data_IF_235391148719
#
_entry.id   IF_235391148719
#
_cell.length_a   1.000
_cell.length_b   1.000
_cell.length_c   1.000
_cell.angle_alpha   90.00
_cell.angle_beta   90.00
_cell.angle_gamma   90.00
#
_symmetry.space_group_name_H-M   'P 1'
#
loop_
_entity.id
_entity.type
_entity.pdbx_description
1 polymer ?
#
# COMPACT_ATOMS: atom_id res chain seq x y z
N UNK A 1 24.55 -28.22 11.52
CA UNK A 1 22.94 -26.91 11.19
C UNK A 1 23.57 -25.91 11.37
N UNK A 2 24.03 -24.83 10.03
CA UNK A 2 23.76 -23.38 10.07
C UNK A 2 22.93 -22.89 11.18
N UNK A 3 23.12 -22.11 11.85
CA UNK A 3 21.87 -21.27 12.60
C UNK A 3 22.64 -19.60 12.00
N UNK A 4 21.37 -19.29 10.78
CA UNK A 4 21.43 -17.96 10.34
C UNK A 4 20.92 -17.01 11.14
N UNK A 5 22.07 -16.11 11.28
CA UNK A 5 21.54 -14.58 12.22
C UNK A 5 20.44 -13.48 11.22
N UNK A 6 19.50 -13.15 11.32
CA UNK A 6 19.13 -11.91 10.95
C UNK A 6 19.25 -10.71 10.77
N UNK A 7 20.09 -10.27 9.67
CA UNK A 7 20.75 -8.77 10.20
C UNK A 7 19.85 -7.88 9.89
N UNK A 8 19.35 -8.13 9.28
CA UNK A 8 18.68 -7.10 9.02
C UNK A 8 16.86 -7.29 8.61
N UNK A 9 15.83 -6.95 9.12
CA UNK A 9 14.28 -7.18 8.42
C UNK A 9 13.43 -5.91 7.86
N UNK A 10 12.83 -5.55 6.66
CA UNK A 10 11.73 -4.62 6.23
C UNK A 10 10.80 -4.81 5.68
N UNK A 11 9.44 -4.22 5.94
CA UNK A 11 8.41 -4.47 5.68
C UNK A 11 8.68 -4.22 4.05
N UNK A 12 7.48 -4.81 3.17
CA UNK A 12 7.64 -4.31 1.57
C UNK A 12 6.22 -4.67 1.36
N UNK A 13 5.07 -3.70 0.07
CA UNK A 13 4.43 -3.40 0.17
C UNK A 13 3.62 -4.36 -0.70
N UNK A 14 2.49 -4.20 -1.37
CA UNK A 14 1.76 -4.91 -2.11
C UNK A 14 2.43 -5.23 -3.83
N UNK A 15 3.07 -3.76 -3.74
CA UNK A 15 2.99 -3.36 -4.93
C UNK A 15 4.54 -4.09 -4.90
N UNK A 16 5.74 -3.56 -4.39
CA UNK A 16 6.95 -4.11 -4.30
C UNK A 16 7.33 -5.51 -4.56
N UNK A 17 6.24 -6.26 -3.74
CA UNK A 17 5.90 -7.80 -3.52
C UNK A 17 5.83 -8.16 -5.09
N UNK A 18 4.57 -7.99 -5.94
CA UNK A 18 4.18 -7.86 -6.89
C UNK A 18 5.37 -7.96 -8.60
N UNK A 19 5.97 -6.82 -8.03
CA UNK A 19 7.59 -6.55 -8.78
C UNK A 19 8.51 -7.73 -8.66
N UNK A 20 8.57 -8.00 -7.00
CA UNK A 20 9.34 -9.05 -6.67
C UNK A 20 9.11 -10.56 -7.87
N UNK A 21 8.04 -10.57 -7.28
CA UNK A 21 7.08 -11.96 -8.06
C UNK A 21 7.18 -12.24 -9.41
N UNK A 22 7.27 -11.11 -10.22
CA UNK A 22 7.46 -10.88 -11.72
C UNK A 22 8.67 -11.02 -12.19
N UNK A 23 9.78 -10.75 -10.89
CA UNK A 23 11.47 -10.78 -11.13
C UNK A 23 11.07 -12.57 -11.03
N UNK A 24 11.02 -13.10 -10.55
CA UNK A 24 11.18 -14.51 -9.79
C UNK A 24 10.81 -14.93 -10.69
N UNK A 25 9.60 -14.79 -11.49
CA UNK A 25 9.26 -15.71 -12.25
C UNK A 25 10.03 -15.80 -13.56
N UNK A 26 10.25 -14.21 -14.04
CA UNK A 26 11.58 -14.25 -15.24
C UNK A 26 12.66 -15.61 -14.97
N UNK A 27 13.12 -15.49 -13.68
CA UNK A 27 14.61 -15.82 -13.31
C UNK A 27 14.39 -17.58 -13.20
N UNK A 28 13.42 -17.77 -12.96
CA UNK A 28 12.97 -19.37 -12.56
C UNK A 28 12.49 -20.09 -13.42
N UNK A 29 11.26 -19.31 -14.44
CA UNK A 29 10.43 -19.40 -15.35
C UNK A 29 8.79 -20.16 -15.10
N UNK A 30 8.76 -20.63 -14.01
CA UNK A 30 7.47 -20.83 -13.16
C UNK A 30 7.79 -20.32 -11.59
N UNK A 31 6.40 -19.80 -10.78
CA UNK A 31 6.27 -19.89 -9.39
C UNK A 31 5.49 -21.25 -8.94
N UNK A 32 5.97 -21.26 -7.94
CA UNK A 32 5.07 -22.52 -6.68
C UNK A 32 3.59 -21.88 -6.90
N UNK A 33 3.25 -23.51 -6.46
CA UNK A 33 2.07 -22.99 -6.00
C UNK A 33 1.31 -21.63 -5.56
N UNK A 34 1.57 -21.72 -4.34
CA UNK A 34 2.01 -20.59 -3.04
C UNK A 34 2.31 -19.52 -3.79
N UNK A 35 3.26 -18.81 -4.23
CA UNK A 35 3.61 -18.03 -4.91
C UNK A 35 2.55 -17.76 -6.77
N UNK A 36 2.15 -18.62 -7.23
CA UNK A 36 1.30 -17.98 -8.18
C UNK A 36 -0.49 -17.64 -7.23
N UNK A 37 -0.45 -18.02 -5.97
CA UNK A 37 -1.75 -17.68 -5.71
C UNK A 37 -1.84 -16.43 -5.18
N UNK A 38 -0.37 -16.08 -4.68
CA UNK A 38 0.18 -14.52 -4.30
C UNK A 38 0.13 -13.89 -5.08
N UNK A 39 0.64 -13.60 -6.51
CA UNK A 39 0.60 -13.14 -7.59
C UNK A 39 -0.89 -12.72 -8.11
N UNK A 40 -1.75 -13.93 -8.45
CA UNK A 40 -3.39 -13.99 -8.24
C UNK A 40 -4.06 -13.25 -7.88
N UNK A 41 -3.75 -13.20 -6.38
CA UNK A 41 -4.34 -12.21 -5.34
C UNK A 41 -4.31 -10.79 -5.43
N UNK A 42 -2.66 -10.57 -6.14
CA UNK A 42 -1.96 -9.11 -5.73
C UNK A 42 -2.58 -8.26 -7.45
N UNK A 43 -2.63 -9.33 -8.32
CA UNK A 43 -2.97 -8.94 -9.18
C UNK A 43 -5.04 -8.49 -9.69
N UNK A 44 -5.52 -8.65 -8.41
CA UNK A 44 -6.91 -8.67 -8.29
C UNK A 44 -7.14 -7.06 -7.58
N UNK A 45 -5.56 -7.04 -6.28
CA UNK A 45 -6.07 -6.04 -5.47
C UNK A 45 -5.15 -4.73 -5.82
N UNK A 46 -3.99 -4.70 -6.96
CA UNK A 46 -3.32 -3.78 -7.78
C UNK A 46 -3.85 -3.18 -8.65
N UNK A 47 -4.83 -4.40 -9.53
CA UNK A 47 -5.35 -3.67 -10.65
C UNK A 47 -5.77 -2.00 -11.00
N UNK A 48 -6.49 -1.36 -10.24
CA UNK A 48 -6.79 0.21 -9.96
C UNK A 48 -6.10 0.82 -9.60
N UNK A 49 -4.47 0.38 -9.13
CA UNK A 49 -4.43 1.18 -7.59
C UNK A 49 -2.54 2.46 -7.77
N UNK A 50 -2.18 1.42 -8.32
CA UNK A 50 -0.51 2.03 -7.94
C UNK A 50 0.74 2.08 -9.88
N UNK A 51 0.54 3.32 -9.96
CA UNK A 51 1.48 3.96 -10.37
C UNK A 51 2.50 4.43 -9.36
N UNK A 52 3.08 4.00 -8.45
CA UNK A 52 3.90 4.85 -8.08
C UNK A 52 4.16 4.71 -6.34
N UNK A 53 4.33 2.79 -6.23
CA UNK A 53 4.01 2.96 -4.52
C UNK A 53 5.39 3.43 -4.12
N UNK A 54 6.62 3.58 -4.69
CA UNK A 54 7.96 4.45 -4.00
C UNK A 54 7.23 6.07 -3.73
N UNK A 55 7.07 6.11 -5.03
CA UNK A 55 6.60 8.22 -4.39
C UNK A 55 5.61 7.96 -3.93
N UNK A 56 4.64 7.38 -3.33
CA UNK A 56 3.65 7.50 -2.30
C UNK A 56 4.27 7.41 -0.84
N UNK A 57 5.72 6.40 -0.58
CA UNK A 57 5.95 6.34 0.18
C UNK A 57 7.09 7.38 0.50
N UNK A 58 7.62 7.66 -0.15
CA UNK A 58 8.21 8.96 -0.08
C UNK A 58 7.49 10.57 0.22
N UNK A 59 6.47 10.52 -0.36
CA UNK A 59 5.23 11.48 -0.09
C UNK A 59 5.07 11.16 1.61
N UNK A 60 4.87 10.18 2.03
CA UNK A 60 4.38 9.87 3.23
C UNK A 60 6.21 10.22 4.29
N UNK A 61 6.74 9.81 3.95
CA UNK A 61 7.67 9.85 4.77
C UNK A 61 8.29 11.42 4.97
N UNK A 62 7.86 12.25 4.17
CA UNK A 62 8.16 13.75 3.89
C UNK A 62 7.31 14.76 4.75
N UNK A 63 6.04 14.11 5.46
CA UNK A 63 5.20 14.63 6.33
C UNK A 63 5.96 14.68 7.55
N UNK A 64 6.97 13.87 7.32
CA UNK A 64 7.43 13.56 9.12
C UNK A 64 6.69 13.38 10.16
N UNK A 65 5.65 12.71 9.98
CA UNK A 65 4.61 12.23 11.67
C UNK A 65 5.67 11.48 12.48
N UNK A 66 5.15 12.11 14.06
CA UNK A 66 6.24 11.71 14.87
C UNK A 66 5.76 10.20 14.94
N UNK A 67 6.27 9.42 15.43
CA UNK A 67 6.08 7.80 15.52
C UNK A 67 5.36 6.84 14.91
N UNK A 68 5.73 7.42 13.63
CA UNK A 68 4.93 6.75 11.91
C UNK A 68 6.23 6.14 11.27
N UNK A 69 6.35 4.96 12.27
CA UNK A 69 7.52 3.95 11.11
C UNK A 69 7.32 3.61 10.16
N UNK A 70 8.11 2.49 9.36
CA UNK A 70 8.11 2.13 7.66
C UNK A 70 6.57 1.18 7.63
N UNK A 71 6.14 0.00 8.82
CA UNK A 71 5.23 -0.78 9.03
C UNK A 71 3.57 0.14 8.54
N UNK A 72 3.70 1.23 9.31
CA UNK A 72 2.99 2.15 9.21
C UNK A 72 2.48 2.66 7.49
N UNK A 73 3.69 3.40 7.39
CA UNK A 73 3.73 3.73 5.47
C UNK A 73 3.04 2.86 4.47
N UNK A 74 3.75 1.61 4.63
CA UNK A 74 3.30 0.74 4.37
C UNK A 74 2.18 -0.09 3.82
N UNK A 75 1.62 0.21 5.18
CA UNK A 75 0.06 0.15 5.37
C UNK A 75 -0.94 0.77 4.55
N UNK A 76 -0.35 2.02 4.48
CA UNK A 76 -1.32 2.99 4.38
C UNK A 76 -0.84 3.76 2.52
N UNK A 77 0.06 2.55 2.19
CA UNK A 77 0.26 2.48 0.71
C UNK A 77 -0.63 1.53 -0.02
N UNK A 78 -0.69 0.26 0.81
CA UNK A 78 -1.22 -1.23 0.79
C UNK A 78 -2.76 -0.68 0.68
N UNK A 79 -3.31 0.00 1.42
CA UNK A 79 -5.02 0.00 1.73
C UNK A 79 -5.47 1.77 0.94
N UNK A 80 -4.35 2.77 1.02
CA UNK A 80 -4.68 3.78 0.64
C UNK A 80 -6.39 4.43 0.96
N UNK A 81 -6.06 4.59 2.40
CA UNK A 81 -6.95 5.43 2.74
C UNK A 81 -7.84 6.44 2.34
N UNK A 82 -8.67 6.92 2.49
CA UNK A 82 -9.28 8.28 1.32
C UNK A 82 -10.30 9.28 2.49
N UNK A 83 -10.24 8.52 3.76
CA UNK A 83 -11.17 9.07 4.68
C UNK A 83 -10.13 8.81 6.53
N UNK A 84 -10.18 10.54 6.60
CA UNK A 84 -9.77 10.37 7.90
C UNK A 84 -10.18 9.41 9.26
N UNK A 85 -11.30 8.74 9.02
CA UNK A 85 -11.88 7.51 10.02
C UNK A 85 -10.91 6.18 9.80
N UNK A 86 -11.13 6.41 8.15
CA UNK A 86 -10.45 5.26 7.65
C UNK A 86 -8.45 5.34 8.13
N UNK A 87 -8.06 6.46 8.22
CA UNK A 87 -6.67 6.64 8.70
C UNK A 87 -6.87 6.20 10.42
N UNK A 88 -7.54 6.32 10.49
CA UNK A 88 -7.41 6.26 12.67
C UNK A 88 -7.87 4.59 12.55
N UNK A 89 -8.88 4.18 11.77
CA UNK A 89 -9.38 2.35 11.85
C UNK A 89 -8.02 1.53 11.52
N UNK A 90 -6.81 2.26 10.43
CA UNK A 90 -6.03 1.43 10.54
C UNK A 90 -4.73 0.85 11.39
N UNK A 91 -4.67 2.17 12.46
CA UNK A 91 -4.12 2.53 13.50
C UNK A 91 -4.72 2.41 14.77
N UNK A 92 -5.72 1.61 14.73
CA UNK A 92 -6.75 1.07 15.73
C UNK A 92 -5.99 -0.11 16.66
N UNK A 93 -5.73 -0.04 17.60
CA UNK A 93 -4.98 -0.98 18.41
C UNK A 93 -3.20 -1.50 18.77
N UNK A 94 -2.67 0.08 17.40
CA UNK A 94 -1.38 0.06 17.78
C UNK A 94 -1.14 0.86 18.67
N UNK A 95 -0.04 0.78 19.69
CA UNK A 95 0.31 2.01 20.48
C UNK A 95 0.48 3.48 20.21
N UNK A 96 0.17 3.88 18.69
CA UNK A 96 0.32 5.15 17.67
C UNK A 96 -0.90 5.55 17.87
N UNK A 97 -0.74 7.27 18.36
CA UNK A 97 -1.52 8.20 18.70
C UNK A 97 -1.24 9.21 17.43
N UNK A 98 -2.14 9.15 16.26
CA UNK A 98 -1.81 10.42 15.27
C UNK A 98 -2.89 11.39 15.31
N UNK A 99 -2.55 12.74 15.72
CA UNK A 99 -3.37 13.69 15.80
C UNK A 99 -4.11 13.98 14.40
N UNK A 100 -5.27 14.37 14.41
CA UNK A 100 -6.53 15.03 12.95
C UNK A 100 -5.76 15.28 11.95
N UNK A 101 -4.97 16.78 11.98
CA UNK A 101 -4.25 16.99 11.17
C UNK A 101 -3.14 16.10 10.38
N UNK A 102 -2.53 15.34 11.15
CA UNK A 102 -1.33 14.52 10.62
C UNK A 102 -2.28 13.32 9.84
N UNK A 103 -3.34 13.19 10.01
CA UNK A 103 -4.62 12.19 9.17
C UNK A 103 -4.76 12.95 8.28
N UNK A 104 -5.32 14.23 8.06
CA UNK A 104 -6.05 15.24 6.94
C UNK A 104 -4.69 14.68 6.02
N UNK A 105 -3.61 15.21 6.29
CA UNK A 105 -2.23 15.47 6.16
C UNK A 105 -2.29 14.07 4.99
N UNK A 106 -2.04 12.81 5.78
CA UNK A 106 -1.72 11.39 5.20
C UNK A 106 -3.30 11.51 3.78
N UNK A 107 -4.64 11.93 3.82
CA UNK A 107 -5.56 11.46 3.16
C UNK A 107 -5.03 12.46 1.92
N UNK A 108 -4.99 13.21 2.16
CA UNK A 108 -4.35 14.61 1.12
C UNK A 108 -3.75 13.97 -0.05
N UNK A 109 -2.62 13.33 0.65
CA UNK A 109 -1.74 12.61 -0.20
C UNK A 109 -1.77 11.34 -0.50
N UNK A 110 -2.44 10.42 0.04
CA UNK A 110 -3.29 9.82 -0.96
C UNK A 110 -4.12 9.41 -1.89
N UNK A 111 -5.17 10.90 -1.84
CA UNK A 111 -5.65 11.21 -2.79
C UNK A 111 -5.03 11.83 -4.08
N UNK A 112 -4.32 12.60 -3.91
CA UNK A 112 -3.76 13.12 -5.32
C UNK A 112 -2.36 12.15 -5.72
N UNK A 113 -2.28 10.68 -5.26
CA UNK A 113 -1.58 9.92 -5.68
C UNK A 113 -2.93 8.41 -6.58
N UNK A 114 -4.37 8.75 -6.34
CA UNK A 114 -5.22 8.01 -7.04
C UNK A 114 -5.22 8.15 -8.33
N UNK A 115 -5.54 7.37 -9.19
CA UNK A 115 -5.70 8.03 -10.61
C UNK A 115 -6.61 8.84 -10.88
N UNK A 116 -6.63 9.65 -11.70
CA UNK A 116 -7.43 10.39 -11.94
C UNK A 116 -8.99 9.80 -12.62
N UNK A 117 -9.95 10.13 -12.44
CA UNK A 117 -11.02 9.08 -12.56
C UNK A 117 -11.16 9.47 -14.30
N UNK A 118 -11.07 8.81 -14.99
CA UNK A 118 -11.76 9.23 -16.47
C UNK A 118 -13.05 9.07 -15.87
N UNK A 119 -13.76 9.90 -17.17
CA UNK A 119 -15.07 10.53 -16.97
C UNK A 119 -16.37 9.82 -17.07
N UNK A 120 -16.26 8.43 -17.19
CA UNK A 120 -16.82 7.23 -17.60
C UNK A 120 -17.61 6.86 -15.80
N UNK A 121 -16.69 6.72 -15.23
CA UNK A 121 -17.28 6.28 -13.39
C UNK A 121 -18.60 6.98 -13.00
N UNK A 122 -18.36 8.17 -12.99
CA UNK A 122 -19.16 8.78 -12.19
C UNK A 122 -20.91 8.84 -12.96
N UNK A 123 -21.25 8.34 -14.30
CA UNK A 123 -22.53 7.91 -14.69
C UNK A 123 -22.79 6.66 -14.31
N UNK A 124 -22.18 5.75 -13.66
CA UNK A 124 -22.68 4.25 -13.18
C UNK A 124 -22.92 4.55 -11.48
N UNK A 125 -22.64 5.38 -11.07
CA UNK A 125 -22.73 5.33 -9.62
C UNK A 125 -23.98 6.69 -9.23
N UNK A 126 -24.73 7.31 -10.18
CA UNK A 126 -25.67 8.09 -10.04
C UNK A 126 -26.75 7.88 -10.27
N UNK A 127 -26.61 5.86 -11.74
CA UNK A 127 -27.54 5.43 -11.94
C UNK A 127 -28.29 4.45 -10.94
N UNK A 128 -27.79 4.64 -9.46
CA UNK A 128 -27.52 3.56 -8.72
C UNK A 128 -27.96 3.77 -7.55
N UNK A 129 -28.19 5.75 -7.08
CA UNK A 129 -29.56 6.31 -6.69
C UNK A 129 -30.86 6.48 -7.08
#
# INVERSE_FOLDING_TARGET
MAQPKILEEKPITMVQLKADLEKNKKNLGELNFRAAKTEEYLDQFLSIKVKGGEELINKLNALKIPRLRDAHIYKIVDLMPTKVELVKLLFQGSPLTISEDSCKKIVKVVEDHLPKKSKKEESAEEAKK
#
